data_IF_731030065482
#
_entry.id   IF_731030065482
#
_cell.length_a   1.000
_cell.length_b   1.000
_cell.length_c   1.000
_cell.angle_alpha   90.00
_cell.angle_beta   90.00
_cell.angle_gamma   90.00
#
_symmetry.space_group_name_H-M   'P 1'
#
loop_
_entity.id
_entity.type
_entity.pdbx_description
1 polymer ?
#
# COMPACT_ATOMS: atom_id res chain seq x y z
N UNK A 1 -15.41 -29.64 -33.24
CA UNK A 1 -15.80 -28.33 -32.69
C UNK A 1 -15.25 -28.25 -31.55
N UNK A 2 -14.05 -27.66 -31.40
CA UNK A 2 -13.36 -27.43 -29.67
C UNK A 2 -14.08 -26.60 -29.20
N UNK A 3 -14.84 -26.78 -28.24
CA UNK A 3 -15.14 -25.79 -27.27
C UNK A 3 -14.13 -24.98 -26.18
N UNK A 4 -13.80 -23.84 -26.68
CA UNK A 4 -12.71 -22.78 -25.64
C UNK A 4 -13.32 -23.37 -24.66
N UNK A 5 -11.95 -23.52 -23.23
CA UNK A 5 -12.05 -23.39 -22.31
C UNK A 5 -12.34 -21.55 -21.95
N UNK A 6 -13.44 -21.33 -20.85
CA UNK A 6 -13.56 -19.78 -20.49
C UNK A 6 -12.42 -20.21 -19.34
N UNK A 7 -11.30 -19.43 -19.69
CA UNK A 7 -10.43 -19.30 -18.72
C UNK A 7 -11.10 -18.15 -17.60
N UNK A 8 -11.59 -18.37 -16.88
CA UNK A 8 -12.22 -17.70 -15.11
C UNK A 8 -10.76 -16.94 -14.96
N UNK A 9 -10.62 -15.89 -14.95
CA UNK A 9 -10.36 -14.83 -14.78
C UNK A 9 -10.20 -15.16 -13.25
N UNK A 10 -8.91 -14.98 -12.50
CA UNK A 10 -8.93 -15.00 -11.37
C UNK A 10 -9.94 -13.49 -10.44
N UNK A 11 -11.22 -14.16 -9.83
CA UNK A 11 -10.93 -12.95 -8.85
C UNK A 11 -10.26 -13.13 -7.87
N UNK A 12 -9.96 -11.93 -8.09
CA UNK A 12 -8.54 -10.94 -6.85
C UNK A 12 -9.44 -11.22 -5.62
N UNK A 13 -9.00 -12.95 -4.72
CA UNK A 13 -9.16 -12.57 -3.05
C UNK A 13 -8.32 -11.66 -2.54
N UNK A 14 -9.19 -10.52 -1.81
CA UNK A 14 -8.64 -9.52 -1.20
C UNK A 14 -9.72 -8.34 -0.39
N UNK A 15 -9.28 -7.77 0.17
CA UNK A 15 -10.76 -7.13 0.86
C UNK A 15 -10.65 -5.69 0.26
N UNK A 16 -11.42 -5.09 -0.05
CA UNK A 16 -11.79 -3.67 -0.23
C UNK A 16 -11.85 -2.77 0.69
N UNK A 17 -11.16 -1.67 1.00
CA UNK A 17 -10.98 -0.70 2.20
C UNK A 17 -11.84 0.16 1.20
N UNK A 18 -11.31 0.69 0.43
CA UNK A 18 -12.77 1.95 0.23
C UNK A 18 -12.24 1.67 -1.41
N UNK A 19 -13.61 2.24 -2.31
CA UNK A 19 -13.85 2.24 -3.19
C UNK A 19 -14.29 3.58 -3.98
N UNK A 20 -13.79 3.99 -4.85
CA UNK A 20 -14.16 5.35 -5.29
C UNK A 20 -14.91 4.80 -7.06
N UNK A 21 -15.22 6.03 -7.42
CA UNK A 21 -15.99 5.78 -8.41
C UNK A 21 -15.02 4.93 -10.07
N UNK A 22 -13.97 5.65 -9.86
CA UNK A 22 -13.01 4.91 -10.80
C UNK A 22 -11.87 3.60 -10.45
N UNK A 23 -11.75 4.16 -8.71
CA UNK A 23 -10.47 3.22 -8.16
C UNK A 23 -11.37 2.55 -6.57
N UNK A 24 -10.28 1.40 -6.62
CA UNK A 24 -10.65 0.63 -5.14
C UNK A 24 -8.91 0.55 -4.86
N UNK A 25 -9.15 0.72 -2.83
CA UNK A 25 -7.90 0.55 -2.26
C UNK A 25 -7.92 -0.84 -1.93
N UNK A 26 -6.94 -1.78 -2.43
CA UNK A 26 -7.44 -3.19 -2.07
C UNK A 26 -6.21 -3.90 -0.88
N UNK A 27 -6.59 -4.83 0.10
CA UNK A 27 -5.76 -5.41 0.48
C UNK A 27 -5.87 -7.29 0.13
N UNK A 28 -4.49 -7.43 0.30
CA UNK A 28 -4.23 -9.13 -0.33
C UNK A 28 -4.94 -9.78 1.06
N UNK A 29 -5.50 -11.22 0.49
CA UNK A 29 -5.82 -11.89 1.62
C UNK A 29 -4.58 -12.57 2.74
N UNK A 30 -5.14 -12.18 4.47
CA UNK A 30 -4.30 -12.32 5.28
C UNK A 30 -3.23 -13.28 4.81
N UNK A 31 -3.27 -14.74 4.22
CA UNK A 31 -2.05 -15.59 3.82
C UNK A 31 -1.29 -15.07 3.10
N UNK A 32 -1.85 -13.80 2.08
CA UNK A 32 -0.68 -12.98 1.31
C UNK A 32 0.25 -12.09 1.97
N UNK A 33 -0.40 -11.54 3.15
CA UNK A 33 -0.07 -10.06 3.21
C UNK A 33 1.28 -9.35 3.79
N UNK A 34 2.10 -11.28 3.67
CA UNK A 34 3.66 -10.94 3.95
C UNK A 34 4.49 -10.72 2.84
N UNK A 35 4.09 -11.11 1.38
CA UNK A 35 4.46 -11.28 0.30
C UNK A 35 3.46 -10.38 -1.04
N UNK A 36 2.70 -9.53 -0.39
CA UNK A 36 1.71 -8.64 -1.70
C UNK A 36 1.66 -7.82 -1.14
N UNK A 37 1.31 -6.54 -1.65
CA UNK A 37 1.27 -5.41 -0.65
C UNK A 37 -0.01 -4.84 -1.46
N UNK A 38 -0.82 -3.84 -0.28
CA UNK A 38 -1.71 -2.91 -0.41
C UNK A 38 -1.76 -2.25 -1.59
N UNK A 39 -2.67 -2.45 -2.32
CA UNK A 39 -2.44 -2.07 -3.71
C UNK A 39 -4.03 -0.70 -4.12
N UNK A 40 -3.75 0.30 -4.85
CA UNK A 40 -4.86 0.79 -5.62
C UNK A 40 -5.11 0.35 -6.66
N UNK A 41 -6.69 0.20 -7.29
CA UNK A 41 -6.60 -0.69 -8.67
C UNK A 41 -7.56 0.53 -9.14
N UNK A 42 -7.26 0.52 -10.50
CA UNK A 42 -8.44 0.85 -11.42
C UNK A 42 -9.31 -0.24 -11.63
N UNK A 43 -10.82 0.70 -11.93
CA UNK A 43 -12.19 -0.16 -12.27
C UNK A 43 -13.15 0.61 -12.59
N UNK A 44 -13.60 0.08 -13.45
CA UNK A 44 -15.10 1.02 -13.05
C UNK A 44 -16.54 -0.15 -13.38
N UNK A 45 -17.45 0.54 -12.15
CA UNK A 45 -18.44 -0.39 -12.31
C UNK A 45 -18.23 -1.43 -10.76
N UNK A 46 -18.45 -2.98 -11.12
CA UNK A 46 -18.51 -3.68 -10.26
C UNK A 46 -17.22 -4.08 -10.58
N UNK A 47 -16.71 -4.06 -11.81
CA UNK A 47 -15.66 -4.44 -11.91
C UNK A 47 -14.36 -3.99 -11.67
N UNK A 48 -13.36 -4.04 -10.95
CA UNK A 48 -12.19 -3.51 -10.30
C UNK A 48 -11.29 -4.16 -10.89
N UNK A 49 -10.09 -4.28 -10.79
CA UNK A 49 -8.62 -4.90 -11.49
C UNK A 49 -8.87 -5.49 -12.86
N UNK A 50 -9.51 -4.39 -13.57
CA UNK A 50 -9.03 -4.65 -15.01
C UNK A 50 -7.94 -4.25 -15.64
N UNK A 51 -8.04 -2.68 -15.02
CA UNK A 51 -6.69 -1.53 -15.87
C UNK A 51 -5.50 -1.91 -14.78
N UNK A 52 -5.45 -2.98 -14.06
CA UNK A 52 -4.22 -2.77 -12.87
C UNK A 52 -4.10 -2.16 -11.93
N UNK A 53 -2.63 -1.80 -11.60
CA UNK A 53 -2.55 -1.53 -10.06
C UNK A 53 -2.30 0.57 -10.16
N UNK A 54 -2.20 1.01 -9.72
CA UNK A 54 -1.57 2.44 -9.48
C UNK A 54 -1.33 2.81 -8.39
N UNK A 55 -0.34 3.70 -8.20
CA UNK A 55 -0.18 4.78 -6.68
C UNK A 55 -1.31 5.21 -6.44
N UNK A 56 -1.73 5.77 -5.23
CA UNK A 56 -2.00 6.59 -4.50
C UNK A 56 -2.50 8.20 -5.52
N UNK A 57 -1.11 8.64 -5.64
CA UNK A 57 -1.03 9.75 -6.82
C UNK A 57 -1.68 9.93 -8.25
N UNK A 58 -1.62 8.98 -8.58
CA UNK A 58 -2.61 8.36 -10.44
C UNK A 58 -4.07 8.21 -9.75
N UNK A 59 -4.05 7.53 -8.79
CA UNK A 59 -5.37 7.52 -8.78
C UNK A 59 -6.08 8.58 -7.71
N UNK A 60 -5.03 10.07 -7.56
CA UNK A 60 -6.29 11.09 -7.24
C UNK A 60 -6.15 12.25 -7.97
N UNK A 61 -5.00 11.55 -8.92
CA UNK A 61 -5.22 12.87 -10.36
C UNK A 61 -6.83 12.08 -10.82
N UNK A 62 -6.65 10.95 -10.96
CA UNK A 62 -8.05 10.59 -12.35
C UNK A 62 -9.40 10.65 -11.26
N UNK A 63 -9.49 10.52 -9.73
CA UNK A 63 -10.58 10.67 -9.14
C UNK A 63 -10.90 12.68 -8.96
N UNK A 64 -12.18 12.70 -8.97
CA UNK A 64 -13.08 13.62 -8.24
C UNK A 64 -12.21 14.23 -7.03
N UNK A 65 -12.08 15.31 -6.60
CA UNK A 65 -11.64 16.29 -6.07
C UNK A 65 -12.71 15.41 -4.25
N UNK A 66 -13.58 15.85 -4.63
CA UNK A 66 -14.41 15.43 -3.10
C UNK A 66 -14.28 13.64 -2.64
N UNK A 67 -13.78 12.93 -3.37
CA UNK A 67 -12.93 11.28 -3.35
C UNK A 67 -11.56 11.67 -2.70
N UNK A 68 -10.79 12.82 -2.43
CA UNK A 68 -9.20 12.87 -2.15
C UNK A 68 -9.38 12.42 -0.65
N UNK A 69 -9.82 13.06 0.25
CA UNK A 69 -9.76 13.00 1.46
C UNK A 69 -10.35 11.76 2.16
N UNK A 70 -10.83 10.61 2.20
CA UNK A 70 -11.16 9.50 2.16
C UNK A 70 -10.30 8.42 1.36
N UNK A 71 -9.74 9.16 0.37
CA UNK A 71 -8.82 8.02 0.03
C UNK A 71 -7.35 8.14 0.46
N UNK A 72 -7.03 9.54 1.23
CA UNK A 72 -5.98 9.50 1.92
C UNK A 72 -5.99 9.12 3.60
N UNK A 73 -7.30 9.30 4.17
CA UNK A 73 -7.55 8.32 4.99
C UNK A 73 -7.43 7.37 5.26
N UNK A 74 -8.12 6.32 3.91
CA UNK A 74 -8.16 4.89 3.72
C UNK A 74 -6.83 4.23 3.49
N UNK A 75 -5.88 5.57 3.04
CA UNK A 75 -4.56 5.19 2.65
C UNK A 75 -3.75 4.90 4.10
N UNK A 76 -4.07 6.29 5.07
CA UNK A 76 -3.21 5.88 6.07
C UNK A 76 -3.53 5.04 7.46
N UNK A 77 -4.74 4.72 7.44
CA UNK A 77 -5.52 3.76 8.00
C UNK A 77 -4.81 2.04 7.99
N UNK A 78 -4.86 2.21 6.50
CA UNK A 78 -4.22 0.98 5.80
C UNK A 78 -2.45 0.72 6.30
N UNK A 79 -2.27 1.96 6.24
CA UNK A 79 -0.78 2.50 6.39
C UNK A 79 -0.41 1.58 8.44
N UNK A 80 -1.53 2.22 8.97
CA UNK A 80 -1.36 1.77 10.75
C UNK A 80 -1.40 0.23 10.59
N UNK A 81 -2.26 -0.40 10.09
CA UNK A 81 -2.39 -2.02 10.07
C UNK A 81 -1.30 -3.04 9.53
N UNK A 82 -0.41 -2.45 8.33
CA UNK A 82 0.63 -2.72 8.29
C UNK A 82 1.73 -2.55 8.72
N UNK A 83 2.31 -1.39 9.18
CA UNK A 83 2.90 -0.94 10.41
C UNK A 83 3.39 -1.61 11.40
N UNK A 84 1.77 -1.96 11.96
CA UNK A 84 1.70 -3.08 12.99
C UNK A 84 1.93 -4.57 13.15
N UNK A 85 1.33 -5.06 11.71
CA UNK A 85 1.70 -6.40 11.18
C UNK A 85 3.56 -6.31 11.27
N UNK A 86 4.50 -5.66 10.50
CA UNK A 86 5.72 -5.37 10.28
C UNK A 86 6.41 -5.44 12.09
N UNK A 87 5.63 -4.89 12.66
CA UNK A 87 6.25 -5.15 13.81
C UNK A 87 5.75 -6.40 14.80
N UNK A 88 5.09 -6.92 14.50
CA UNK A 88 4.52 -8.40 14.53
C UNK A 88 5.63 -9.42 14.25
N UNK A 89 5.86 -8.65 12.88
CA UNK A 89 6.85 -9.86 12.19
C UNK A 89 8.59 -9.73 12.69
N UNK A 90 8.36 -8.43 13.10
CA UNK A 90 10.22 -8.10 14.07
C UNK A 90 9.87 -8.95 14.94
N UNK A 91 8.80 -9.17 15.71
CA UNK A 91 8.82 -9.82 16.81
C UNK A 91 8.61 -11.71 17.15
N UNK A 92 8.49 -12.12 15.83
CA UNK A 92 8.22 -13.36 15.49
C UNK A 92 9.13 -14.04 14.59
N UNK A 93 9.67 -13.28 14.13
CA UNK A 93 10.85 -14.01 12.99
C UNK A 93 12.45 -14.08 13.08
N UNK A 94 13.38 -14.16 12.92
CA UNK A 94 15.01 -13.62 12.64
C UNK A 94 14.94 -13.16 12.19
N UNK A 95 16.19 -11.90 12.26
CA UNK A 95 16.80 -10.88 11.39
C UNK A 95 16.53 -11.08 10.04
N UNK A 96 16.97 -12.42 9.48
CA UNK A 96 17.35 -12.51 8.22
C UNK A 96 15.61 -13.53 7.65
N UNK A 97 15.04 -13.47 8.39
CA UNK A 97 13.82 -13.68 7.15
C UNK A 97 13.18 -12.96 6.09
N UNK A 98 13.17 -13.70 5.21
CA UNK A 98 12.81 -12.84 3.35
C UNK A 98 11.42 -12.02 3.70
N UNK A 99 11.02 -12.06 4.76
CA UNK A 99 9.42 -11.81 4.40
C UNK A 99 9.64 -10.54 5.11
N UNK A 100 10.41 -10.01 6.05
CA UNK A 100 11.35 -9.17 6.57
C UNK A 100 11.19 -7.98 5.71
N UNK A 101 12.08 -8.45 4.33
CA UNK A 101 13.01 -7.41 3.39
C UNK A 101 11.38 -7.32 2.93
N UNK A 102 10.58 -8.26 2.56
CA UNK A 102 9.16 -7.38 1.40
C UNK A 102 8.45 -6.81 2.42
N UNK A 103 8.27 -7.22 3.98
CA UNK A 103 7.40 -6.37 4.54
C UNK A 103 7.95 -4.80 4.74
N UNK A 104 9.21 -4.70 4.59
CA UNK A 104 10.14 -3.49 4.80
C UNK A 104 9.50 -2.48 3.31
N UNK A 105 9.91 -3.05 1.67
CA UNK A 105 9.65 -2.82 0.85
C UNK A 105 8.44 -2.10 0.69
N UNK A 106 7.34 -3.12 1.00
CA UNK A 106 6.05 -2.93 0.62
C UNK A 106 5.39 -1.63 1.87
N UNK A 107 5.55 -1.93 2.82
CA UNK A 107 5.11 -0.60 3.77
C UNK A 107 6.14 0.78 3.33
N UNK A 108 7.44 0.70 2.97
CA UNK A 108 8.48 2.11 2.46
C UNK A 108 7.19 2.60 0.93
N UNK A 109 7.29 1.87 0.49
CA UNK A 109 6.91 2.62 -0.97
C UNK A 109 5.60 2.94 -0.57
N UNK A 110 4.54 2.17 0.18
CA UNK A 110 3.47 2.79 0.67
C UNK A 110 3.18 3.86 1.84
N UNK A 111 4.28 4.18 2.55
CA UNK A 111 4.80 5.86 3.40
C UNK A 111 4.97 6.61 2.39
N UNK A 112 5.63 6.08 1.26
CA UNK A 112 5.92 7.17 -0.07
C UNK A 112 4.91 7.59 -0.72
N UNK A 113 4.44 7.03 -1.14
CA UNK A 113 3.00 7.43 -2.04
C UNK A 113 1.87 8.48 -1.04
N UNK A 114 2.01 8.04 0.33
CA UNK A 114 1.44 8.70 1.23
C UNK A 114 1.97 10.48 1.44
N UNK A 115 3.21 10.24 1.28
CA UNK A 115 4.16 11.68 1.57
C UNK A 115 4.02 12.34 0.51
N UNK A 116 3.93 11.49 -0.67
CA UNK A 116 4.01 12.28 -1.87
C UNK A 116 2.73 12.82 -2.36
N UNK A 117 1.48 12.53 -1.66
CA UNK A 117 0.21 12.96 -1.82
C UNK A 117 0.12 14.06 -0.90
N UNK A 118 0.33 14.12 -0.16
CA UNK A 118 0.62 14.87 1.21
C UNK A 118 1.08 16.12 1.12
N UNK A 119 2.74 16.22 0.37
CA UNK A 119 3.72 17.27 -0.20
C UNK A 119 2.84 17.65 -1.06
N UNK A 120 2.44 17.43 -2.10
CA UNK A 120 2.22 17.69 -3.64
C UNK A 120 1.38 18.97 -3.38
N UNK A 121 1.72 20.30 -4.13
CA UNK A 121 0.92 21.47 -4.32
C UNK A 121 -0.82 21.19 -4.52
N UNK A 122 -0.93 19.86 -5.14
CA UNK A 122 -2.34 19.72 -6.12
C UNK A 122 -3.09 19.26 -5.32
N UNK A 123 -2.43 18.21 -4.25
CA UNK A 123 -3.61 17.51 -3.18
C UNK A 123 -3.41 18.23 -2.13
N UNK A 124 -2.15 18.15 -1.49
CA UNK A 124 -1.94 18.87 -0.34
C UNK A 124 -2.96 19.95 0.49
N UNK A 125 -3.10 20.65 -0.45
CA UNK A 125 -4.24 22.33 0.36
C UNK A 125 -5.27 21.80 -0.02
N UNK A 126 -5.85 20.62 -0.37
CA UNK A 126 -7.12 20.12 -0.09
C UNK A 126 -7.80 19.03 0.97
N UNK A 127 -6.71 18.90 2.23
CA UNK A 127 -6.81 17.94 3.00
C UNK A 127 -6.87 18.79 4.00
N UNK A 128 -7.39 19.08 5.16
CA UNK A 128 -7.47 19.74 6.42
C UNK A 128 -6.21 19.34 7.44
N UNK A 129 -5.44 20.69 7.84
CA UNK A 129 -4.07 20.49 8.61
C UNK A 129 -4.69 19.85 9.74
N UNK A 130 -5.56 19.39 10.40
CA UNK A 130 -5.34 18.09 11.54
C UNK A 130 -5.10 16.93 10.54
N UNK A 131 -5.97 16.60 9.52
CA UNK A 131 -6.45 15.11 8.96
C UNK A 131 -4.63 15.57 8.69
N UNK A 132 -3.95 16.27 7.66
CA UNK A 132 -2.74 16.40 7.00
C UNK A 132 -1.28 15.61 7.88
N UNK A 133 -2.03 16.85 9.44
CA UNK A 133 -0.96 16.08 10.33
C UNK A 133 -0.82 14.61 10.62
N UNK A 134 -1.87 14.43 11.18
CA UNK A 134 -2.24 12.98 11.46
C UNK A 134 -1.71 11.75 10.06
N UNK A 135 -2.15 11.91 9.53
CA UNK A 135 -1.47 11.17 8.29
C UNK A 135 -0.05 11.27 8.05
N UNK A 136 0.88 12.58 7.75
CA UNK A 136 2.05 12.56 8.27
C UNK A 136 2.64 11.78 9.47
N UNK A 137 2.01 11.64 10.58
CA UNK A 137 2.60 11.15 11.63
C UNK A 137 2.62 9.62 11.47
N UNK A 138 1.45 9.24 11.04
CA UNK A 138 1.69 7.88 10.23
C UNK A 138 2.50 7.29 9.56
N UNK A 139 3.11 8.43 8.71
CA UNK A 139 4.45 7.80 7.79
C UNK A 139 5.34 8.09 8.95
N UNK A 140 5.57 8.91 9.32
CA UNK A 140 6.91 8.88 10.37
C UNK A 140 6.98 7.82 11.28
N UNK A 141 5.93 7.20 11.88
CA UNK A 141 5.55 6.23 12.46
C UNK A 141 5.51 4.82 12.27
N UNK A 142 5.51 4.54 10.86
CA UNK A 142 5.73 3.32 9.93
C UNK A 142 6.77 2.97 9.31
N UNK A 143 7.02 4.33 8.94
CA UNK A 143 9.05 4.58 8.32
C UNK A 143 9.83 3.60 9.73
N UNK A 144 9.93 4.72 11.13
CA UNK A 144 10.45 4.04 11.87
C UNK A 144 10.54 2.58 12.38
N UNK A 145 9.26 2.14 11.89
CA UNK A 145 8.76 0.59 12.48
C UNK A 145 9.78 -0.10 11.64
N UNK A 146 9.50 -0.19 10.06
CA UNK A 146 9.73 -0.96 9.19
C UNK A 146 11.85 -0.72 9.02
N UNK A 147 11.68 0.37 9.43
CA UNK A 147 13.51 0.35 9.13
C UNK A 147 14.35 -0.71 10.06
N UNK A 148 13.56 -1.39 10.29
CA UNK A 148 14.22 -3.04 11.50
C UNK A 148 13.97 -3.77 10.51
N UNK A 149 13.21 -3.79 9.53
CA UNK A 149 12.94 -4.73 8.80
C UNK A 149 13.61 -4.77 7.74
N UNK A 150 14.33 -3.61 7.16
CA UNK A 150 15.55 -3.56 6.14
C UNK A 150 17.05 -3.83 6.49
N UNK A 151 17.20 -3.75 7.67
CA UNK A 151 18.78 -3.88 8.29
C UNK A 151 19.30 -4.54 8.13
N UNK A 152 18.70 -6.42 7.62
CA UNK A 152 19.74 -7.34 6.89
C UNK A 152 20.10 -6.81 5.39
N UNK A 153 19.04 -6.25 5.04
CA UNK A 153 19.07 -6.02 3.46
C UNK A 153 20.43 -4.92 3.41
N UNK A 154 20.68 -3.97 4.01
CA UNK A 154 22.28 -3.13 4.42
C UNK A 154 23.23 -3.74 4.65
N UNK A 155 23.08 -5.08 5.57
CA UNK A 155 24.13 -5.62 5.94
C UNK A 155 24.35 -6.49 4.77
N UNK A 156 23.24 -7.00 3.76
CA UNK A 156 24.04 -8.44 2.90
C UNK A 156 24.15 -7.16 1.25
N UNK A 157 24.06 -6.00 1.36
CA UNK A 157 24.41 -4.90 0.12
C UNK A 157 26.04 -4.75 0.79
N UNK A 158 26.29 -4.42 1.78
CA UNK A 158 27.47 -4.42 2.38
C UNK A 158 28.97 -5.50 2.36
N UNK A 159 28.52 -6.71 2.87
CA UNK A 159 28.85 -7.73 2.86
C UNK A 159 29.42 -8.35 1.19
N UNK A 160 28.47 -7.49 0.14
CA UNK A 160 28.43 -7.74 -1.43
C UNK A 160 29.66 -7.16 -2.23
N UNK A 161 30.12 -6.08 -0.94
CA UNK A 161 31.13 -5.29 -2.03
C UNK A 161 32.67 -5.57 -1.01
N UNK A 162 32.84 -6.48 -0.17
CA UNK A 162 34.04 -7.26 0.56
C UNK A 162 34.60 -8.62 0.43
#
# INVERSE_FOLDING_TARGET
MMAMSKTKRPEASGTVMLRCAHHALMLPPPEEALAESPTWLRGRGPVYFADGPVTLVMALEEEASTSHPSMIEAHAEVLLIWAKLANDLLGTTPLEAPERKRMGFNVLVFCTELASALHSERFGPKISFDRRNRALEVVAQATLQIGACLVATVRDYQASLS
#
